data_IF_245738232482
#
_entry.id   IF_245738232482
#
_cell.length_a   1.000
_cell.length_b   1.000
_cell.length_c   1.000
_cell.angle_alpha   90.00
_cell.angle_beta   90.00
_cell.angle_gamma   90.00
#
_symmetry.space_group_name_H-M   'P 1'
#
loop_
_entity.id
_entity.type
_entity.pdbx_description
1 polymer ?
#
# COMPACT_ATOMS: atom_id res chain seq x y z
N UNK A 1 -78.70 -13.95 26.29
CA UNK A 1 -77.52 -12.80 26.42
C UNK A 1 -76.14 -13.95 26.29
N UNK A 2 -75.31 -14.30 25.60
CA UNK A 2 -74.03 -15.34 26.37
C UNK A 2 -73.29 -14.80 25.11
N UNK A 3 -73.40 -13.98 24.35
CA UNK A 3 -71.86 -13.25 23.55
C UNK A 3 -70.97 -12.57 23.99
N UNK A 4 -71.04 -11.66 24.98
CA UNK A 4 -70.10 -10.72 25.34
C UNK A 4 -68.80 -11.32 25.69
N UNK A 5 -68.81 -12.39 26.61
CA UNK A 5 -67.72 -13.30 27.02
C UNK A 5 -66.33 -13.79 26.04
N UNK A 6 -66.59 -14.03 24.63
CA UNK A 6 -65.94 -14.60 24.14
C UNK A 6 -64.85 -13.39 22.81
N UNK A 7 -65.53 -12.37 22.73
CA UNK A 7 -65.02 -11.31 22.07
C UNK A 7 -63.82 -10.45 23.02
N UNK A 8 -63.69 -10.63 24.38
CA UNK A 8 -62.95 -9.91 25.21
C UNK A 8 -61.47 -10.91 25.39
N UNK A 9 -61.88 -12.28 25.41
CA UNK A 9 -60.25 -12.96 25.72
C UNK A 9 -59.29 -12.85 23.63
N UNK A 10 -60.63 -12.72 22.91
CA UNK A 10 -59.76 -12.64 22.14
C UNK A 10 -58.95 -11.91 21.49
N UNK A 11 -58.92 -10.55 21.97
CA UNK A 11 -59.03 -9.50 21.84
C UNK A 11 -57.21 -9.35 22.79
N UNK A 12 -57.41 -9.66 23.62
CA UNK A 12 -56.26 -9.99 25.18
C UNK A 12 -55.29 -10.92 24.05
N UNK A 13 -55.43 -12.37 23.80
CA UNK A 13 -54.80 -13.11 23.45
C UNK A 13 -54.11 -12.38 22.15
N UNK A 14 -54.33 -11.58 21.21
CA UNK A 14 -54.30 -10.93 19.50
C UNK A 14 -53.43 -9.50 19.98
N UNK A 15 -53.45 -9.01 20.91
CA UNK A 15 -52.53 -7.80 21.59
C UNK A 15 -51.45 -8.92 21.84
N UNK A 16 -51.48 -9.74 22.85
CA UNK A 16 -50.10 -10.37 23.34
C UNK A 16 -49.67 -10.98 21.99
N UNK A 17 -50.21 -11.57 21.70
CA UNK A 17 -49.39 -12.19 20.39
C UNK A 17 -48.92 -10.71 19.41
N UNK A 18 -49.33 -9.58 19.23
CA UNK A 18 -48.82 -8.44 18.64
C UNK A 18 -47.91 -7.35 19.37
N UNK A 19 -47.90 -7.80 20.20
CA UNK A 19 -46.51 -7.20 21.30
C UNK A 19 -45.73 -8.18 21.29
N UNK A 20 -45.60 -9.34 21.59
CA UNK A 20 -44.86 -10.28 21.37
C UNK A 20 -43.99 -10.41 20.04
N UNK A 21 -44.20 -10.34 18.69
CA UNK A 21 -44.34 -9.85 17.41
C UNK A 21 -43.03 -8.16 17.42
N UNK A 22 -44.19 -7.66 17.86
CA UNK A 22 -43.21 -6.41 17.76
C UNK A 22 -41.87 -6.33 18.49
N UNK A 23 -42.25 -6.70 19.52
CA UNK A 23 -40.95 -6.79 20.83
C UNK A 23 -39.76 -7.58 20.15
N UNK A 24 -39.93 -9.10 19.42
CA UNK A 24 -39.17 -9.71 18.65
C UNK A 24 -38.37 -8.85 17.43
N UNK A 25 -39.59 -8.27 16.90
CA UNK A 25 -38.91 -6.91 15.49
C UNK A 25 -38.04 -6.17 16.33
N UNK A 26 -38.34 -5.54 17.37
CA UNK A 26 -37.57 -4.36 17.64
C UNK A 26 -36.48 -4.88 18.08
N UNK A 27 -35.90 -5.90 19.07
CA UNK A 27 -34.10 -6.58 19.38
C UNK A 27 -34.28 -6.84 17.80
N UNK A 28 -34.43 -7.42 16.94
CA UNK A 28 -33.44 -7.53 15.58
C UNK A 28 -33.25 -6.40 14.78
N UNK A 29 -34.25 -5.46 14.52
CA UNK A 29 -33.88 -3.97 14.22
C UNK A 29 -32.56 -3.31 15.13
N UNK A 30 -32.59 -3.90 16.34
CA UNK A 30 -31.99 -3.26 17.01
C UNK A 30 -30.35 -4.31 17.11
N UNK A 31 -30.53 -5.16 17.03
CA UNK A 31 -29.50 -6.24 16.85
C UNK A 31 -28.73 -5.43 15.55
N UNK A 32 -29.41 -5.69 14.49
CA UNK A 32 -29.13 -5.19 12.93
C UNK A 32 -28.46 -3.80 12.77
N UNK A 33 -28.98 -2.88 13.35
CA UNK A 33 -28.27 -1.26 13.69
C UNK A 33 -27.46 -1.55 14.29
N UNK A 34 -26.63 -2.04 15.26
CA UNK A 34 -25.60 -2.25 16.03
C UNK A 34 -24.56 -2.91 15.44
N UNK A 35 -24.92 -4.39 14.86
CA UNK A 35 -24.34 -5.42 14.37
C UNK A 35 -23.90 -4.84 12.86
N UNK A 36 -24.52 -4.34 12.33
CA UNK A 36 -24.16 -4.20 10.64
C UNK A 36 -22.97 -3.15 10.79
N UNK A 37 -23.12 -1.48 11.27
CA UNK A 37 -22.22 -0.49 11.18
C UNK A 37 -21.27 -1.43 11.92
N UNK A 38 -20.90 -2.31 13.24
CA UNK A 38 -19.35 -3.12 12.99
C UNK A 38 -18.90 -4.02 12.27
N UNK A 39 -19.46 -4.60 11.57
CA UNK A 39 -19.22 -5.20 10.58
C UNK A 39 -18.68 -5.27 9.32
N UNK A 40 -19.36 -4.14 8.93
CA UNK A 40 -18.91 -3.06 8.14
C UNK A 40 -17.47 -2.40 8.09
N UNK A 41 -17.37 -1.61 9.18
CA UNK A 41 -16.28 -0.88 9.93
C UNK A 41 -15.19 -2.34 9.96
N UNK A 42 -15.46 -3.27 10.13
CA UNK A 42 -14.46 -4.52 10.25
C UNK A 42 -14.11 -4.91 9.09
N UNK A 43 -14.89 -5.02 8.06
CA UNK A 43 -14.87 -5.47 6.67
C UNK A 43 -13.94 -4.19 5.76
N UNK A 44 -14.37 -2.91 6.20
CA UNK A 44 -13.62 -1.57 5.47
C UNK A 44 -12.11 -2.13 6.13
N UNK A 45 -11.84 -2.40 7.72
CA UNK A 45 -10.64 -2.09 8.07
C UNK A 45 -9.79 -3.48 8.05
N UNK A 46 -10.31 -4.40 7.47
CA UNK A 46 -9.95 -5.49 6.51
C UNK A 46 -9.53 -5.49 5.32
N UNK A 47 -9.71 -4.98 4.46
CA UNK A 47 -9.89 -3.97 2.86
C UNK A 47 -8.65 -3.17 2.91
N UNK A 48 -8.84 -2.33 3.77
CA UNK A 48 -7.90 -1.58 4.34
C UNK A 48 -6.27 -1.69 4.64
N UNK A 49 -6.32 -2.85 5.60
CA UNK A 49 -5.07 -3.89 5.59
C UNK A 49 -4.84 -4.70 4.44
N UNK A 50 -5.19 -5.03 3.37
CA UNK A 50 -4.89 -5.79 2.44
C UNK A 50 -4.50 -5.15 1.19
N UNK A 51 -4.52 -3.87 1.33
CA UNK A 51 -3.44 -2.78 0.21
C UNK A 51 -2.28 -3.24 0.16
N UNK A 52 -1.80 -3.21 -0.94
CA UNK A 52 -0.14 -3.20 -1.42
C UNK A 52 0.45 -4.11 -0.65
N UNK A 53 0.01 -5.59 -0.90
CA UNK A 53 1.08 -6.71 -0.70
C UNK A 53 2.45 -6.24 -1.73
N UNK A 54 3.56 -6.74 -1.24
CA UNK A 54 4.52 -6.39 -2.24
C UNK A 54 4.68 -7.72 -3.32
N UNK A 55 4.62 -7.28 -4.81
CA UNK A 55 4.65 -8.51 -5.05
C UNK A 55 5.96 -8.04 -6.16
N UNK A 56 5.97 -9.23 -6.61
CA UNK A 56 7.11 -9.19 -7.95
C UNK A 56 6.80 -8.58 -9.55
N UNK A 57 7.18 -7.63 -9.96
CA UNK A 57 7.33 -6.60 -10.76
C UNK A 57 8.00 -7.26 -11.59
N UNK A 58 8.42 -6.52 -12.98
CA UNK A 58 9.21 -6.46 -14.36
C UNK A 58 10.15 -5.18 -13.85
N UNK A 59 11.92 -5.69 -13.84
CA UNK A 59 12.61 -4.84 -13.57
C UNK A 59 12.81 -3.36 -15.06
N UNK A 60 12.15 -3.93 -16.05
CA UNK A 60 11.93 -2.81 -16.72
C UNK A 60 10.94 -1.85 -16.57
N UNK A 61 10.07 -2.29 -15.72
CA UNK A 61 8.30 -1.28 -15.00
C UNK A 61 9.00 -0.34 -14.47
N UNK A 62 9.59 -1.18 -13.05
CA UNK A 62 10.50 -0.47 -11.71
C UNK A 62 11.39 0.40 -12.59
N UNK A 63 11.94 0.54 -13.83
CA UNK A 63 13.00 1.45 -14.01
C UNK A 63 12.79 1.87 -14.56
N UNK A 64 11.88 1.87 -15.32
CA UNK A 64 10.65 3.00 -16.47
C UNK A 64 9.74 3.88 -15.45
N UNK A 65 9.46 3.67 -14.32
CA UNK A 65 8.79 4.01 -13.50
C UNK A 65 9.82 5.13 -12.58
N UNK A 66 10.96 4.76 -12.26
CA UNK A 66 11.83 5.78 -11.64
C UNK A 66 12.70 6.41 -12.52
N UNK A 67 12.31 6.00 -13.65
CA UNK A 67 12.95 7.66 -14.89
C UNK A 67 14.76 7.34 -14.92
N UNK A 68 14.97 5.97 -15.20
CA UNK A 68 16.67 5.91 -14.84
C UNK A 68 16.47 4.08 -15.63
N UNK A 69 17.52 3.50 -16.35
CA UNK A 69 18.23 2.53 -16.45
C UNK A 69 18.46 1.48 -15.81
N UNK A 70 18.85 0.30 -15.59
CA UNK A 70 19.31 -0.39 -14.80
C UNK A 70 20.79 -0.54 -15.44
N UNK A 71 21.73 -0.37 -14.48
CA UNK A 71 23.07 -0.32 -14.43
C UNK A 71 23.52 -1.63 -15.50
N UNK A 72 24.93 -1.84 -16.43
CA UNK A 72 24.98 -2.89 -17.23
C UNK A 72 25.73 -4.34 -16.41
N UNK A 73 26.43 -3.48 -15.52
CA UNK A 73 27.29 -4.12 -14.20
C UNK A 73 25.94 -4.92 -13.54
N UNK A 74 24.62 -4.29 -13.02
CA UNK A 74 24.04 -5.34 -11.86
C UNK A 74 23.87 -6.61 -11.82
N UNK A 75 23.97 -7.29 -10.68
CA UNK A 75 24.06 -8.86 -10.24
C UNK A 75 22.87 -8.46 -9.43
N UNK A 76 22.32 -9.63 -9.00
CA UNK A 76 21.65 -10.44 -8.26
C UNK A 76 20.10 -9.12 -8.26
N UNK A 77 19.39 -8.99 -9.12
CA UNK A 77 18.68 -8.12 -9.57
C UNK A 77 17.68 -8.28 -8.81
N UNK A 78 16.52 -7.71 -7.72
CA UNK A 78 15.21 -7.88 -7.56
C UNK A 78 14.32 -6.94 -7.41
N UNK A 79 13.50 -6.76 -8.52
CA UNK A 79 12.17 -5.71 -8.28
C UNK A 79 11.01 -5.85 -7.72
N UNK A 80 10.30 -5.28 -6.95
CA UNK A 80 8.90 -5.35 -6.35
C UNK A 80 7.98 -4.39 -6.24
N UNK A 81 7.20 -4.46 -6.59
CA UNK A 81 5.66 -3.60 -6.49
C UNK A 81 5.89 -3.77 -5.38
N UNK A 82 5.97 -2.39 -4.40
CA UNK A 82 5.38 -2.17 -3.05
C UNK A 82 4.69 -1.04 -3.00
N UNK A 83 3.94 -0.49 -4.13
CA UNK A 83 2.73 0.36 -3.74
C UNK A 83 1.45 -0.07 -3.24
N UNK A 84 0.87 0.70 -2.72
CA UNK A 84 -0.42 0.65 -1.62
C UNK A 84 -1.65 1.02 -3.23
N UNK A 85 -2.82 1.13 -2.74
CA UNK A 85 -4.12 1.29 -3.31
C UNK A 85 -4.41 3.06 -3.95
N UNK A 86 -3.11 3.81 -3.33
CA UNK A 86 -3.81 5.17 -3.70
C UNK A 86 -2.30 5.40 -4.56
N UNK A 87 -1.25 4.75 -3.92
CA UNK A 87 0.24 5.01 -4.44
C UNK A 87 0.84 4.48 -5.39
N UNK A 88 1.80 4.56 -6.17
CA UNK A 88 2.89 3.25 -6.38
C UNK A 88 3.79 3.37 -6.00
N UNK A 89 4.32 2.50 -6.05
CA UNK A 89 5.84 2.36 -5.32
C UNK A 89 6.38 1.21 -5.89
N UNK A 90 7.81 1.15 -6.32
CA UNK A 90 8.89 -0.19 -6.87
C UNK A 90 9.81 0.25 -5.55
N UNK A 91 10.38 -0.78 -5.46
CA UNK A 91 12.15 -1.15 -5.03
C UNK A 91 12.74 -2.34 -5.83
N UNK A 92 14.00 -1.63 -6.23
CA UNK A 92 14.52 -2.41 -6.80
C UNK A 92 16.38 -2.58 -5.70
N UNK A 93 16.46 -3.55 -5.86
CA UNK A 93 17.64 -4.30 -5.24
C UNK A 93 18.90 -4.53 -6.22
N UNK A 94 19.68 -4.66 -6.55
CA UNK A 94 20.70 -5.09 -6.89
C UNK A 94 22.29 -4.98 -6.59
N UNK A 95 23.18 -5.86 -6.91
CA UNK A 95 24.56 -5.67 -6.77
C UNK A 95 25.56 -5.22 -7.78
N UNK A 96 26.81 -4.12 -7.15
CA UNK A 96 26.91 -4.14 -8.58
C UNK A 96 29.00 -3.81 -7.59
N UNK A 97 30.13 -4.08 -8.76
CA UNK A 97 30.94 -2.94 -8.44
C UNK A 97 31.26 -2.25 -7.53
N UNK A 98 31.82 -1.86 -6.67
CA UNK A 98 32.37 -0.73 -5.50
C UNK A 98 33.14 0.38 -6.70
N UNK A 99 33.72 0.31 -6.98
CA UNK A 99 34.42 0.85 -8.51
C UNK A 99 33.85 1.85 -9.46
N UNK A 100 34.20 3.26 -8.78
CA UNK A 100 32.90 3.96 -9.73
C UNK A 100 31.20 3.92 -9.72
N UNK A 101 31.12 3.41 -8.29
CA UNK A 101 29.44 2.86 -8.35
C UNK A 101 28.88 4.57 -8.22
N UNK A 102 29.20 5.60 -7.56
CA UNK A 102 28.61 7.02 -7.89
C UNK A 102 28.11 7.76 -9.17
N UNK A 103 29.56 6.87 -9.98
CA UNK A 103 29.20 7.45 -11.00
C UNK A 103 28.32 6.87 -11.55
N UNK A 104 28.46 5.74 -12.20
CA UNK A 104 27.47 4.69 -12.52
C UNK A 104 25.81 5.41 -12.52
N UNK A 105 25.85 5.25 -11.16
CA UNK A 105 24.46 5.48 -10.20
C UNK A 105 24.08 6.90 -11.17
N UNK A 106 24.18 8.08 -10.54
CA UNK A 106 24.46 9.28 -11.19
C UNK A 106 24.01 9.20 -13.06
N UNK A 107 24.76 8.23 -13.63
CA UNK A 107 24.48 8.20 -15.03
C UNK A 107 23.20 7.39 -15.31
N UNK A 108 23.31 6.43 -14.49
CA UNK A 108 21.66 5.80 -14.76
C UNK A 108 20.38 6.23 -14.03
N UNK A 109 20.67 7.17 -13.63
CA UNK A 109 19.34 8.10 -12.42
C UNK A 109 19.86 9.68 -12.78
N UNK A 110 19.84 10.00 -13.95
CA UNK A 110 20.47 11.49 -13.93
C UNK A 110 19.25 12.46 -12.96
N UNK A 111 18.16 12.10 -11.85
CA UNK A 111 17.46 12.86 -11.40
C UNK A 111 17.64 12.87 -9.69
N UNK A 112 18.52 11.34 -9.86
CA UNK A 112 19.55 11.43 -8.18
C UNK A 112 20.56 12.47 -7.69
N UNK A 113 21.16 12.86 -6.55
CA UNK A 113 22.44 13.85 -6.49
C UNK A 113 22.87 12.83 -5.31
N UNK A 114 24.26 12.56 -5.42
CA UNK A 114 24.43 11.73 -4.66
C UNK A 114 24.61 12.93 -2.93
N UNK A 115 23.91 12.71 -1.96
CA UNK A 115 23.70 13.56 -0.54
C UNK A 115 24.77 13.19 0.02
N UNK A 116 24.86 11.63 0.72
CA UNK A 116 25.70 11.31 1.86
C UNK A 116 26.88 10.42 1.15
N UNK A 117 28.25 10.40 1.25
CA UNK A 117 29.01 9.00 1.01
C UNK A 117 30.44 9.03 2.21
N UNK A 118 30.57 7.92 2.53
CA UNK A 118 31.04 7.42 4.30
C UNK A 118 31.81 5.75 3.33
N UNK A 119 32.71 5.90 5.07
CA UNK A 119 33.38 4.50 4.88
C UNK A 119 32.11 3.20 4.55
N UNK A 120 31.06 2.94 4.78
CA UNK A 120 29.90 2.03 4.82
C UNK A 120 29.09 2.00 3.42
N UNK A 121 29.24 3.14 2.62
CA UNK A 121 27.97 3.06 1.76
C UNK A 121 27.43 4.50 0.81
N UNK A 122 27.10 5.23 -0.02
CA UNK A 122 26.35 6.09 -0.57
C UNK A 122 25.27 6.32 -0.58
N UNK A 123 24.62 7.54 -0.33
CA UNK A 123 23.52 7.86 -0.56
C UNK A 123 22.66 9.07 -1.43
N UNK A 124 21.59 8.53 -2.32
CA UNK A 124 21.32 9.63 -3.32
C UNK A 124 19.70 10.03 -3.27
N UNK A 125 19.45 10.68 -3.24
CA UNK A 125 18.11 11.70 -3.22
C UNK A 125 17.82 12.36 -4.59
N UNK A 126 16.38 12.37 -4.82
CA UNK A 126 15.63 13.67 -6.01
C UNK A 126 16.75 14.67 -5.51
N UNK A 127 16.86 15.53 -7.23
CA UNK A 127 17.48 16.56 -7.04
C UNK A 127 15.85 17.61 -7.13
N UNK A 128 15.54 18.68 -6.30
CA UNK A 128 14.59 19.29 -6.90
C UNK A 128 14.68 20.41 -8.30
N UNK A 129 16.35 20.22 -8.68
CA UNK A 129 15.76 20.96 -9.80
C UNK A 129 16.18 20.25 -11.21
N UNK A 130 16.10 18.51 -11.08
CA UNK A 130 15.66 18.28 -12.22
C UNK A 130 14.19 17.51 -12.07
N UNK A 131 13.58 17.89 -11.04
CA UNK A 131 11.73 17.57 -10.89
C UNK A 131 10.87 18.66 -11.74
N UNK A 132 11.99 19.78 -12.20
CA UNK A 132 10.76 20.13 -12.67
C UNK A 132 10.73 19.69 -14.59
N UNK A 133 11.44 18.97 -14.87
CA UNK A 133 11.92 18.54 -16.47
C UNK A 133 10.93 16.94 -16.43
N UNK A 134 10.70 16.66 -15.10
CA UNK A 134 9.70 15.06 -14.86
C UNK A 134 9.24 14.91 -16.01
N UNK A 135 9.33 14.12 -16.72
CA UNK A 135 7.55 13.21 -17.31
C UNK A 135 6.30 13.37 -16.50
N UNK A 136 5.56 12.83 -17.36
CA UNK A 136 4.22 12.43 -16.71
C UNK A 136 4.37 10.82 -16.10
N UNK A 137 4.00 10.12 -15.51
CA UNK A 137 3.89 9.01 -15.01
C UNK A 137 5.26 8.05 -14.76
N UNK A 138 6.14 9.07 -14.06
CA UNK A 138 7.51 8.33 -13.18
C UNK A 138 7.71 9.18 -11.52
N UNK A 139 8.51 8.31 -10.84
CA UNK A 139 8.20 8.77 -9.14
C UNK A 139 7.97 9.81 -8.80
N UNK A 140 7.69 10.62 -8.12
CA UNK A 140 7.82 11.79 -7.55
C UNK A 140 9.23 11.39 -6.73
N UNK A 141 9.40 10.57 -6.05
CA UNK A 141 10.47 10.59 -4.75
C UNK A 141 10.76 9.28 -5.79
N UNK A 142 12.77 9.27 -5.61
CA UNK A 142 13.74 8.66 -5.79
C UNK A 142 14.55 8.45 -3.94
N UNK A 143 15.18 7.76 -3.68
CA UNK A 143 16.14 7.30 -3.06
C UNK A 143 16.76 6.21 -3.06
N UNK A 144 18.19 6.28 -3.37
CA UNK A 144 19.05 5.22 -3.94
C UNK A 144 20.21 4.87 -3.14
N UNK A 145 20.16 4.14 -2.19
CA UNK A 145 21.32 3.69 -0.72
C UNK A 145 22.36 2.66 -1.63
N UNK A 146 23.46 2.46 -1.54
CA UNK A 146 24.47 1.41 -1.72
C UNK A 146 25.15 1.22 -0.50
N UNK A 147 24.90 0.04 0.14
CA UNK A 147 25.89 -0.29 1.02
C UNK A 147 27.39 -1.21 0.91
N UNK A 148 28.23 -0.53 1.23
CA UNK A 148 29.80 -1.48 0.54
C UNK A 148 29.88 -2.96 1.21
N UNK A 149 30.11 -3.95 0.59
CA UNK A 149 30.54 -5.54 0.94
C UNK A 149 31.59 -5.34 1.12
N UNK A 150 32.36 -6.46 1.94
CA UNK A 150 33.99 -6.63 2.00
C UNK A 150 34.45 -7.15 1.26
N UNK A 151 34.03 -7.78 -0.05
CA UNK A 151 34.02 -8.31 -1.33
C UNK A 151 34.37 -7.29 -2.27
N UNK A 152 34.56 -5.99 -2.24
CA UNK A 152 34.96 -5.30 -3.45
C UNK A 152 33.58 -4.89 -4.44
N UNK A 153 32.32 -5.60 -3.87
CA UNK A 153 31.02 -5.08 -4.14
C UNK A 153 30.12 -4.31 -3.17
N UNK A 154 28.66 -3.44 -4.02
CA UNK A 154 28.02 -2.72 -3.15
C UNK A 154 26.46 -3.65 -3.70
N UNK A 155 25.64 -3.23 -2.26
CA UNK A 155 24.45 -3.69 -2.61
C UNK A 155 23.97 -2.23 -2.68
N UNK A 156 22.97 -2.10 -3.73
CA UNK A 156 22.25 -1.12 -4.26
C UNK A 156 21.01 -1.59 -4.09
N UNK A 157 20.01 -0.30 -3.07
CA UNK A 157 18.65 -0.50 -3.00
C UNK A 157 17.76 1.05 -3.55
N UNK A 158 17.56 0.88 -4.26
CA UNK A 158 16.54 1.84 -5.02
C UNK A 158 15.04 1.93 -5.01
N UNK A 159 14.18 3.32 -4.45
CA UNK A 159 12.97 3.22 -3.96
C UNK A 159 12.47 4.18 -4.88
N UNK A 160 11.67 4.20 -5.98
CA UNK A 160 11.07 4.76 -6.44
C UNK A 160 9.26 5.24 -6.02
N UNK A 161 8.74 6.01 -5.50
CA UNK A 161 7.27 6.29 -5.13
C UNK A 161 6.62 7.82 -5.96
N UNK A 162 5.24 7.90 -5.60
CA UNK A 162 4.48 8.85 -5.80
C UNK A 162 4.10 8.80 -4.59
N UNK A 163 2.99 10.32 -4.03
CA UNK A 163 2.40 10.67 -3.00
C UNK A 163 0.99 10.94 -3.31
#
# INVERSE_FOLDING_TARGET
MHTERADGVDRTDRRAKRAGWATRLSLTLLGVVLIAPLACFGFLALLLTQGGKPHAATCSEAMGFAGGSMPAEATETVCTDDGGWLDRGYTVEFRMPRAELATRLAAAFPRVRLGTDNATGLSFANAQETDAARPGGQAMFLYLDATFDAGGTARVRLRAFDA
#
